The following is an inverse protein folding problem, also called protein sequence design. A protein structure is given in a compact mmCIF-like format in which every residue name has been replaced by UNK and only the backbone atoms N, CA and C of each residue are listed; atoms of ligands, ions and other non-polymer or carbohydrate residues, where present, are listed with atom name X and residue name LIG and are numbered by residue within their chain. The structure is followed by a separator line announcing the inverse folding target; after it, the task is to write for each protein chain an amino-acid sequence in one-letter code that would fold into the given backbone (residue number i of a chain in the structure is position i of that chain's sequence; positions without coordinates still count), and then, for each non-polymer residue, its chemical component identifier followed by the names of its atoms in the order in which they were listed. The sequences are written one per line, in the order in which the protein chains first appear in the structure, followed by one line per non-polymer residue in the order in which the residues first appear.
data_IF_957423552516
#
_entry.id   IF_957423552516
#
_cell.length_a   1.000
_cell.length_b   1.000
_cell.length_c   1.000
_cell.angle_alpha   90.00
_cell.angle_beta   90.00
_cell.angle_gamma   90.00
#
_symmetry.space_group_name_H-M   'P 1'
#
loop_
_entity.id
_entity.type
_entity.pdbx_description
1 polymer ?
#
# COMPACT_ATOMS: atom_id res chain seq x y z
N UNK A 1 -38.74 -27.57 24.43
CA UNK A 1 -37.49 -27.24 24.85
C UNK A 1 -36.84 -28.94 24.86
N UNK A 2 -35.45 -28.45 24.04
CA UNK A 2 -34.76 -29.76 23.84
C UNK A 2 -34.28 -30.37 24.44
N UNK A 3 -34.19 -31.92 25.00
CA UNK A 3 -33.21 -32.20 25.60
C UNK A 3 -32.04 -32.06 25.89
N UNK A 4 -31.20 -31.69 24.74
CA UNK A 4 -29.93 -31.65 24.90
C UNK A 4 -30.19 -29.94 25.44
N UNK A 5 -30.75 -29.09 25.45
CA UNK A 5 -30.73 -27.60 26.54
C UNK A 5 -30.77 -27.92 28.13
N UNK A 6 -31.87 -29.42 28.33
CA UNK A 6 -31.79 -29.85 29.57
C UNK A 6 -30.95 -30.36 30.06
N UNK A 7 -30.04 -30.92 29.65
CA UNK A 7 -28.90 -31.73 29.92
C UNK A 7 -27.41 -31.01 29.97
N UNK A 8 -27.51 -30.38 28.88
CA UNK A 8 -26.25 -29.11 29.17
C UNK A 8 -26.28 -27.90 30.60
N UNK A 9 -27.90 -27.72 30.64
CA UNK A 9 -28.04 -27.25 31.59
C UNK A 9 -27.25 -27.63 33.37
N UNK A 10 -27.69 -29.22 33.28
CA UNK A 10 -27.43 -29.85 34.37
C UNK A 10 -26.14 -29.75 34.23
N UNK A 11 -25.64 -30.56 33.02
CA UNK A 11 -24.04 -31.06 33.30
C UNK A 11 -23.03 -29.21 33.58
N UNK A 12 -23.09 -27.96 32.76
CA UNK A 12 -22.55 -27.06 33.32
C UNK A 12 -22.75 -27.02 34.81
N UNK A 13 -23.62 -27.11 35.12
CA UNK A 13 -23.66 -26.56 36.91
C UNK A 13 -23.06 -27.30 37.64
N UNK A 14 -22.77 -28.87 37.59
CA UNK A 14 -22.29 -30.01 37.75
C UNK A 14 -20.66 -30.20 37.98
N UNK A 15 -20.16 -30.01 36.92
CA UNK A 15 -19.10 -30.22 35.87
C UNK A 15 -18.42 -28.92 35.09
N UNK A 16 -19.31 -27.68 34.83
CA UNK A 16 -18.49 -27.10 33.90
C UNK A 16 -18.38 -27.19 32.50
N UNK A 17 -18.55 -28.82 32.21
CA UNK A 17 -18.97 -29.11 30.79
C UNK A 17 -20.20 -28.96 29.99
N UNK A 18 -20.08 -28.62 28.75
CA UNK A 18 -20.96 -28.79 27.82
C UNK A 18 -21.15 -30.00 26.52
N UNK A 19 -22.07 -30.75 26.37
CA UNK A 19 -22.05 -31.45 24.94
C UNK A 19 -22.74 -30.75 23.82
N UNK A 20 -21.55 -30.72 22.93
CA UNK A 20 -22.82 -30.17 21.21
C UNK A 20 -22.37 -31.26 20.35
N UNK A 21 -23.24 -30.92 19.81
CA UNK A 21 -23.17 -32.59 18.50
C UNK A 21 -22.52 -31.45 17.82
N UNK A 22 -21.37 -32.52 17.18
CA UNK A 22 -20.70 -32.66 16.06
C UNK A 22 -21.31 -32.60 14.78
N UNK A 23 -21.39 -31.86 13.71
CA UNK A 23 -22.04 -31.96 12.60
C UNK A 23 -21.24 -33.00 12.23
N UNK A 24 -21.65 -32.99 11.18
CA UNK A 24 -21.52 -35.08 10.31
C UNK A 24 -20.92 -34.28 9.63
N UNK A 25 -19.27 -34.87 9.43
CA UNK A 25 -18.30 -34.15 8.29
C UNK A 25 -19.01 -34.32 7.16
N UNK A 26 -19.01 -33.27 6.38
CA UNK A 26 -19.43 -32.60 5.30
C UNK A 26 -18.89 -33.65 4.02
N UNK A 27 -19.50 -34.51 3.42
CA UNK A 27 -19.05 -35.51 2.24
C UNK A 27 -17.97 -34.10 1.99
N UNK A 28 -16.65 -34.75 1.40
CA UNK A 28 -15.40 -34.49 1.05
C UNK A 28 -16.16 -34.11 -0.42
N UNK A 29 -15.73 -32.80 -0.84
CA UNK A 29 -16.33 -32.17 -1.99
C UNK A 29 -15.21 -32.91 -2.87
N UNK A 30 -16.26 -33.71 -4.11
CA UNK A 30 -15.51 -34.26 -4.52
C UNK A 30 -14.69 -33.36 -5.41
N UNK A 31 -12.99 -33.23 -4.96
CA UNK A 31 -12.16 -32.35 -5.90
C UNK A 31 -11.98 -33.24 -7.43
N UNK A 32 -13.18 -32.31 -7.74
CA UNK A 32 -13.28 -31.88 -9.14
C UNK A 32 -12.41 -30.87 -8.87
N UNK A 33 -11.31 -31.64 -10.26
CA UNK A 33 -10.54 -31.11 -10.86
C UNK A 33 -11.24 -29.49 -11.73
N UNK A 34 -11.02 -28.25 -10.46
CA UNK A 34 -11.46 -26.43 -10.76
C UNK A 34 -10.72 -26.55 -11.53
N UNK A 35 -11.14 -26.68 -13.17
CA UNK A 35 -10.37 -26.12 -14.29
C UNK A 35 -10.37 -24.83 -14.25
N UNK A 36 -9.00 -24.21 -13.89
CA UNK A 36 -9.16 -22.49 -13.77
C UNK A 36 -9.49 -21.35 -15.08
N UNK A 37 -10.07 -22.44 -15.80
CA UNK A 37 -11.10 -21.87 -16.96
C UNK A 37 -12.56 -21.45 -16.67
N UNK A 38 -12.88 -21.94 -14.90
CA UNK A 38 -14.21 -22.02 -15.71
C UNK A 38 -14.64 -20.40 -14.77
N UNK A 39 -15.25 -19.58 -16.09
CA UNK A 39 -15.74 -18.05 -15.99
C UNK A 39 -16.07 -17.91 -15.06
N UNK A 40 -16.18 -17.58 -13.62
CA UNK A 40 -17.32 -16.74 -13.04
C UNK A 40 -18.64 -16.24 -13.67
N UNK A 41 -20.01 -16.45 -13.20
CA UNK A 41 -20.90 -16.11 -13.36
C UNK A 41 -20.94 -15.00 -13.58
N UNK A 42 -21.34 -13.95 -14.34
CA UNK A 42 -21.49 -12.36 -14.31
C UNK A 42 -21.86 -11.64 -12.96
N UNK A 43 -20.63 -11.39 -12.43
CA UNK A 43 -21.43 -10.45 -10.97
C UNK A 43 -22.51 -9.70 -11.56
N UNK A 44 -23.65 -9.55 -11.01
CA UNK A 44 -24.64 -8.72 -10.96
C UNK A 44 -24.01 -6.75 -11.28
N UNK A 45 -24.25 -6.22 -12.04
CA UNK A 45 -23.54 -4.99 -11.98
C UNK A 45 -23.35 -4.46 -10.61
N UNK A 46 -22.19 -4.01 -10.68
CA UNK A 46 -21.77 -2.90 -9.33
C UNK A 46 -22.85 -1.97 -9.27
N UNK A 47 -23.28 -1.96 -8.02
CA UNK A 47 -24.58 -0.54 -7.66
C UNK A 47 -23.67 0.73 -8.51
N UNK A 48 -23.98 1.63 -8.83
CA UNK A 48 -23.58 2.89 -9.75
C UNK A 48 -23.15 3.66 -8.14
N UNK A 49 -22.00 3.81 -7.87
CA UNK A 49 -21.32 4.74 -7.06
C UNK A 49 -21.57 6.12 -7.22
N UNK A 50 -21.58 6.87 -6.33
CA UNK A 50 -21.13 8.37 -6.84
C UNK A 50 -19.72 8.68 -7.09
N UNK A 51 -19.24 9.46 -7.97
CA UNK A 51 -17.89 9.87 -7.68
C UNK A 51 -17.27 9.85 -6.37
N UNK A 52 -15.72 9.39 -6.14
CA UNK A 52 -15.53 9.62 -4.91
C UNK A 52 -14.99 10.96 -4.28
N UNK A 53 -16.22 11.51 -3.54
CA UNK A 53 -15.63 12.90 -2.99
C UNK A 53 -14.36 12.79 -1.98
N UNK A 54 -13.72 13.52 -1.72
CA UNK A 54 -12.30 13.63 -1.06
C UNK A 54 -13.13 14.43 0.29
N UNK A 55 -12.93 13.59 1.47
CA UNK A 55 -13.75 14.04 2.94
C UNK A 55 -12.54 13.67 3.78
N UNK A 56 -12.52 14.60 5.22
CA UNK A 56 -11.66 14.51 6.36
C UNK A 56 -13.01 13.70 7.37
N UNK A 57 -12.38 13.21 7.94
CA UNK A 57 -12.52 11.62 9.21
C UNK A 57 -13.70 12.62 9.71
N UNK A 58 -14.45 12.32 9.97
CA UNK A 58 -15.88 13.11 11.20
C UNK A 58 -14.94 13.66 12.60
N UNK A 59 -14.71 12.48 13.16
CA UNK A 59 -13.77 12.30 14.20
C UNK A 59 -12.59 11.71 14.59
N UNK A 60 -11.46 12.13 13.87
CA UNK A 60 -10.19 11.69 13.29
C UNK A 60 -9.83 11.01 14.75
N UNK A 61 -10.09 11.42 16.37
CA UNK A 61 -9.83 10.74 17.23
C UNK A 61 -10.51 9.22 17.66
N UNK A 62 -11.86 9.35 17.08
CA UNK A 62 -12.42 7.84 17.20
C UNK A 62 -12.16 7.17 15.87
N UNK A 63 -12.24 8.11 14.75
CA UNK A 63 -11.87 6.96 13.66
C UNK A 63 -10.66 6.75 13.20
N UNK A 64 -9.48 6.79 13.91
CA UNK A 64 -8.36 6.63 13.32
C UNK A 64 -7.56 5.53 14.35
N UNK A 65 -7.06 4.59 14.10
CA UNK A 65 -6.31 3.92 14.98
C UNK A 65 -4.26 4.40 14.79
N UNK A 66 -4.72 4.46 13.43
CA UNK A 66 -3.16 4.71 13.51
C UNK A 66 -2.77 6.30 13.80
N UNK A 67 -1.17 6.22 14.23
CA UNK A 67 -0.67 7.95 14.40
C UNK A 67 0.31 7.78 13.33
N UNK A 68 0.34 8.82 12.73
CA UNK A 68 1.40 9.76 12.23
C UNK A 68 1.73 8.43 10.80
N UNK A 69 0.91 7.69 10.12
CA UNK A 69 1.81 6.82 9.19
C UNK A 69 2.01 7.52 8.33
N UNK A 70 2.92 6.55 7.99
CA UNK A 70 3.46 7.43 6.80
C UNK A 70 3.65 6.25 5.49
N UNK A 71 3.11 7.44 4.44
CA UNK A 71 3.44 6.89 2.89
C UNK A 71 4.86 7.69 1.83
N UNK A 72 4.92 6.62 1.11
CA UNK A 72 5.69 6.60 -0.12
C UNK A 72 5.47 6.57 -1.16
N UNK A 73 4.99 7.98 -1.73
CA UNK A 73 4.57 8.48 -3.04
C UNK A 73 5.95 8.54 -3.85
N UNK A 74 5.60 7.27 -5.12
CA UNK A 74 6.66 7.39 -6.21
C UNK A 74 5.78 7.08 -7.06
N UNK A 75 6.43 7.03 -8.51
CA UNK A 75 6.21 6.73 -9.82
C UNK A 75 6.56 4.82 -9.53
N UNK A 76 5.88 3.92 -10.66
CA UNK A 76 6.35 2.60 -10.54
C UNK A 76 7.87 2.48 -11.09
N UNK A 77 8.65 1.76 -10.56
CA UNK A 77 10.03 1.73 -10.99
C UNK A 77 11.04 2.63 -10.72
N UNK A 78 10.79 3.75 -9.75
CA UNK A 78 12.03 4.38 -8.88
C UNK A 78 13.01 3.93 -8.03
N UNK A 79 12.11 2.87 -7.55
CA UNK A 79 13.12 1.95 -6.52
C UNK A 79 12.66 2.28 -4.80
N UNK A 80 11.08 2.34 -5.22
CA UNK A 80 10.22 2.12 -4.45
C UNK A 80 10.07 1.29 -3.14
N UNK A 81 10.48 0.11 -3.85
CA UNK A 81 10.69 -1.53 -2.97
C UNK A 81 11.99 -1.46 -2.44
N UNK A 82 12.49 -0.59 -3.04
CA UNK A 82 14.31 -0.99 -2.03
C UNK A 82 13.97 0.47 -1.20
N UNK A 83 13.83 1.40 -1.05
CA UNK A 83 12.85 1.92 0.38
C UNK A 83 12.55 1.59 1.22
N UNK A 84 11.46 0.83 0.93
CA UNK A 84 10.25 0.01 1.46
C UNK A 84 11.14 -0.84 2.66
N UNK A 85 12.35 -1.24 1.76
CA UNK A 85 12.79 -2.84 2.41
C UNK A 85 13.59 -2.39 3.43
N UNK A 86 14.07 -0.88 2.90
CA UNK A 86 15.26 -0.60 3.85
C UNK A 86 14.47 0.17 5.03
N UNK A 87 13.22 0.64 5.48
CA UNK A 87 12.39 1.61 5.98
C UNK A 87 12.00 0.19 6.87
N UNK A 88 11.23 -1.00 6.04
CA UNK A 88 10.89 -1.84 7.31
C UNK A 88 12.50 -2.81 7.78
N UNK A 89 13.43 -2.79 7.53
CA UNK A 89 14.90 -2.86 8.79
C UNK A 89 14.65 -2.21 9.57
N UNK A 90 14.39 -0.86 9.85
CA UNK A 90 14.16 -0.06 11.13
C UNK A 90 13.19 -0.82 12.31
N UNK A 91 13.84 -1.20 13.49
CA UNK A 91 13.46 -1.73 14.54
C UNK A 91 11.68 -1.21 15.09
N UNK A 92 11.50 0.20 14.64
CA UNK A 92 10.27 0.75 14.64
C UNK A 92 9.53 1.11 13.67
N UNK A 93 9.66 0.88 12.60
CA UNK A 93 8.83 1.25 11.48
C UNK A 93 8.60 -0.64 10.31
N UNK A 94 7.15 -0.55 10.73
CA UNK A 94 6.38 -1.38 10.00
C UNK A 94 6.25 -1.11 8.37
N UNK A 95 6.97 -1.67 7.38
CA UNK A 95 6.93 -1.59 5.85
C UNK A 95 6.31 -2.73 5.76
N UNK A 96 5.01 -2.67 5.33
CA UNK A 96 4.12 -3.91 5.03
C UNK A 96 3.95 -3.86 3.05
N UNK A 97 3.96 -4.93 2.49
CA UNK A 97 3.94 -5.29 0.93
C UNK A 97 3.06 -4.40 0.42
N UNK A 98 3.07 -4.10 -0.64
CA UNK A 98 1.88 -3.18 -1.48
C UNK A 98 1.07 -4.09 -1.15
N UNK A 99 -0.17 -3.10 -0.45
CA UNK A 99 -1.26 -3.01 -0.10
C UNK A 99 -3.10 -2.98 -0.83
N UNK A 100 -2.60 -1.73 -1.66
CA UNK A 100 -3.20 -1.52 -2.90
C UNK A 100 -4.51 -0.86 -2.10
N UNK A 101 -4.97 -0.52 -1.34
CA UNK A 101 -5.49 0.28 -0.12
C UNK A 101 -6.65 1.07 -1.00
N UNK A 102 -6.71 1.13 -2.18
CA UNK A 102 -7.42 2.20 -3.27
C UNK A 102 -8.74 1.34 -3.84
N UNK A 103 -8.49 0.13 -3.80
CA UNK A 103 -9.05 -0.98 -4.40
C UNK A 103 -9.60 -1.64 -3.15
N UNK A 104 -9.85 -1.25 -2.37
CA UNK A 104 -10.93 -2.06 -0.97
C UNK A 104 -12.00 -0.88 -0.79
N UNK A 105 -12.92 -1.71 -1.38
CA UNK A 105 -14.09 -0.69 -1.35
C UNK A 105 -15.07 -0.70 -0.63
N UNK A 106 -16.43 0.18 -0.41
CA UNK A 106 -17.45 0.00 0.35
C UNK A 106 -18.55 -0.30 -0.47
N UNK A 107 -19.83 -0.61 -0.55
CA UNK A 107 -20.75 -0.29 -1.31
C UNK A 107 -21.89 -1.15 -0.60
N UNK A 108 -22.87 0.00 -0.95
CA UNK A 108 -24.07 0.01 -1.08
C UNK A 108 -25.44 -0.31 -1.63
N UNK A 109 -26.54 -0.26 -1.36
CA UNK A 109 -27.47 -0.12 -2.65
C UNK A 109 -27.88 1.16 -1.96
N UNK A 110 -27.88 2.02 -3.30
CA UNK A 110 -28.92 4.01 -3.44
C UNK A 110 -30.27 3.37 -2.77
N UNK A 111 -30.61 4.32 -1.74
CA UNK A 111 -31.74 4.56 -0.97
C UNK A 111 -32.08 3.46 -0.37
N UNK A 112 -31.35 2.40 0.18
CA UNK A 112 -31.39 1.49 1.22
C UNK A 112 -31.74 2.40 2.66
N UNK A 113 -31.94 1.16 2.96
CA UNK A 113 -32.04 1.55 4.24
C UNK A 113 -30.66 1.22 5.00
N UNK A 114 -29.74 0.73 4.60
CA UNK A 114 -27.94 0.73 4.94
C UNK A 114 -27.93 2.30 4.44
N UNK A 115 -27.98 2.87 3.48
CA UNK A 115 -27.56 4.17 2.87
C UNK A 115 -28.07 5.24 4.13
N UNK A 116 -29.27 5.21 4.14
CA UNK A 116 -30.08 6.06 5.00
C UNK A 116 -29.60 6.28 6.22
N UNK A 117 -28.89 5.00 6.82
CA UNK A 117 -28.37 4.28 8.86
C UNK A 117 -26.83 5.22 8.35
N UNK A 118 -26.33 4.99 7.73
CA UNK A 118 -24.78 5.32 7.95
C UNK A 118 -25.08 6.98 7.08
N UNK A 119 -25.61 7.76 6.45
CA UNK A 119 -25.67 9.32 6.48
C UNK A 119 -26.52 9.73 7.67
N UNK A 120 -27.73 9.05 8.65
CA UNK A 120 -27.75 9.33 9.58
C UNK A 120 -26.57 9.63 11.00
N UNK A 121 -25.35 8.88 10.68
CA UNK A 121 -24.49 9.09 11.13
C UNK A 121 -23.38 9.79 10.90
N UNK A 122 -23.79 10.51 9.67
CA UNK A 122 -22.75 11.23 8.86
C UNK A 122 -21.57 10.57 8.54
N UNK A 123 -21.72 9.31 7.85
CA UNK A 123 -20.58 8.43 7.40
C UNK A 123 -21.21 8.12 5.88
N UNK A 124 -20.47 8.52 4.88
CA UNK A 124 -20.35 8.65 3.50
C UNK A 124 -19.86 7.27 3.29
N UNK A 125 -19.84 6.68 1.94
CA UNK A 125 -18.98 5.65 1.24
C UNK A 125 -17.32 5.65 1.57
N UNK A 126 -16.86 7.06 1.61
CA UNK A 126 -15.29 7.40 1.74
C UNK A 126 -14.90 7.19 2.92
N UNK A 127 -15.73 7.84 4.36
CA UNK A 127 -15.59 7.70 5.77
C UNK A 127 -15.50 6.36 5.97
N UNK A 128 -16.35 5.28 5.28
CA UNK A 128 -16.42 3.79 5.96
C UNK A 128 -15.12 3.53 5.23
N UNK A 129 -14.67 3.32 4.20
CA UNK A 129 -13.60 3.19 3.08
C UNK A 129 -12.11 3.43 4.08
N UNK A 130 -12.18 4.98 4.53
CA UNK A 130 -10.90 5.18 5.46
C UNK A 130 -11.02 4.44 6.90
N UNK A 131 -12.11 4.28 7.55
CA UNK A 131 -12.05 3.32 8.43
C UNK A 131 -11.50 1.87 7.92
N UNK A 132 -12.11 1.07 7.16
CA UNK A 132 -11.57 -0.03 6.54
C UNK A 132 -9.98 0.12 6.35
N UNK A 133 -9.43 1.08 5.75
CA UNK A 133 -8.14 1.13 5.06
C UNK A 133 -7.63 1.74 6.29
N UNK A 134 -7.35 2.17 7.17
CA UNK A 134 -7.25 2.34 9.02
C UNK A 134 -7.14 1.41 9.65
N UNK A 135 -8.55 0.51 9.72
CA UNK A 135 -7.88 -0.63 10.48
C UNK A 135 -7.59 -1.91 9.68
N UNK A 136 -7.27 -1.87 8.47
CA UNK A 136 -6.13 -2.94 7.86
C UNK A 136 -5.04 -2.73 7.87
N UNK A 137 -4.27 -1.41 7.89
CA UNK A 137 -2.81 -0.70 8.24
C UNK A 137 -2.51 -1.01 9.96
N UNK A 138 -3.41 -0.67 10.86
CA UNK A 138 -3.78 -0.73 12.00
C UNK A 138 -3.46 -2.06 12.91
N UNK A 139 -4.46 -3.41 12.09
CA UNK A 139 -4.24 -4.85 11.73
C UNK A 139 -2.38 -5.16 11.93
N UNK A 140 -1.73 -4.87 10.45
CA UNK A 140 -0.77 -5.38 10.32
C UNK A 140 0.89 -4.20 11.35
N UNK A 141 0.31 -3.24 11.52
CA UNK A 141 1.52 -2.50 12.54
C UNK A 141 0.42 -3.36 14.22
N UNK A 142 -0.29 -3.71 14.22
CA UNK A 142 -0.12 -4.37 15.89
C UNK A 142 0.35 -5.72 15.48
N UNK A 143 0.15 -6.80 14.51
CA UNK A 143 1.15 -7.49 14.29
C UNK A 143 2.17 -7.84 14.40
N UNK A 144 2.82 -6.63 13.48
CA UNK A 144 4.03 -6.58 13.73
C UNK A 144 5.37 -5.89 14.89
N UNK A 145 4.28 -5.66 16.11
CA UNK A 145 4.78 -5.14 17.38
C UNK A 145 5.95 -3.83 17.26
N UNK A 146 5.55 -3.29 16.33
CA UNK A 146 5.79 -1.90 15.60
C UNK A 146 5.30 -0.51 16.59
N UNK A 147 5.85 0.20 16.25
CA UNK A 147 4.59 1.77 16.92
C UNK A 147 4.37 2.61 15.34
N UNK A 148 5.19 2.34 14.34
CA UNK A 148 4.88 3.43 13.20
C UNK A 148 4.82 2.32 11.94
N UNK A 149 3.56 2.43 11.12
CA UNK A 149 3.47 1.80 9.88
C UNK A 149 4.15 2.63 8.38
N UNK A 150 4.65 2.37 7.68
CA UNK A 150 5.35 2.60 6.24
C UNK A 150 3.85 1.70 5.31
N UNK A 151 3.12 2.52 4.45
CA UNK A 151 2.85 2.01 3.44
C UNK A 151 2.71 2.92 2.22
N UNK A 152 3.49 2.00 1.47
CA UNK A 152 3.85 1.97 0.10
C UNK A 152 3.25 1.12 -0.84
N UNK A 153 2.24 1.88 -1.68
CA UNK A 153 2.13 1.61 -3.07
C UNK A 153 2.15 2.80 -3.77
N UNK A 154 2.52 2.51 -5.28
CA UNK A 154 2.82 3.06 -6.26
C UNK A 154 1.59 3.89 -6.69
N UNK A 155 0.50 3.19 -7.11
CA UNK A 155 -0.92 3.70 -7.42
C UNK A 155 -1.29 4.83 -6.45
N UNK A 156 -1.02 4.97 -5.38
CA UNK A 156 -1.32 5.95 -4.22
C UNK A 156 -0.53 6.98 -4.53
N UNK A 157 0.00 7.20 -5.32
CA UNK A 157 0.53 8.78 -5.84
C UNK A 157 -0.45 9.32 -6.57
N UNK A 158 -1.80 8.66 -7.54
CA UNK A 158 -2.83 9.30 -8.10
C UNK A 158 -4.15 9.67 -7.11
N UNK A 159 -3.95 8.98 -5.64
CA UNK A 159 -4.81 8.79 -5.05
C UNK A 159 -4.87 9.94 -3.53
N UNK A 160 -3.46 10.56 -3.44
CA UNK A 160 -2.68 11.49 -2.71
C UNK A 160 -3.89 12.04 -1.88
N UNK A 161 -5.06 12.65 -2.62
CA UNK A 161 -6.04 13.41 -1.63
C UNK A 161 -6.89 12.67 -0.66
N UNK A 162 -6.97 11.47 -1.47
CA UNK A 162 -7.85 10.55 -0.41
C UNK A 162 -7.44 9.98 0.70
N UNK A 163 -5.83 9.79 0.51
CA UNK A 163 -5.05 9.43 2.00
C UNK A 163 -4.86 10.77 2.66
N UNK A 164 -4.29 11.64 2.18
CA UNK A 164 -3.93 12.69 2.97
C UNK A 164 -5.61 13.21 3.90
N UNK A 165 -6.71 13.01 3.46
CA UNK A 165 -7.64 13.46 4.03
C UNK A 165 -8.16 12.25 5.00
N UNK A 166 -7.97 10.70 4.63
CA UNK A 166 -7.96 9.84 5.60
C UNK A 166 -6.98 9.86 6.84
N UNK A 167 -5.81 10.30 6.48
CA UNK A 167 -4.84 10.40 8.08
C UNK A 167 -4.40 11.91 7.38
N UNK A 168 -4.86 13.34 8.08
CA UNK A 168 -4.51 14.48 8.20
C UNK A 168 -3.12 14.63 8.78
N UNK A 169 -2.74 13.78 9.44
CA UNK A 169 -1.02 13.92 10.19
C UNK A 169 -0.41 12.80 9.54
N UNK A 170 -0.76 12.26 8.44
CA UNK A 170 0.46 11.40 7.64
C UNK A 170 1.63 12.15 6.92
N UNK A 171 2.66 11.30 7.48
CA UNK A 171 3.69 11.67 6.91
C UNK A 171 4.49 11.56 5.59
N UNK A 172 4.47 11.97 4.73
CA UNK A 172 4.65 12.16 3.44
C UNK A 172 6.06 11.92 2.66
N UNK A 173 6.68 10.69 2.63
CA UNK A 173 7.78 10.40 1.58
C UNK A 173 7.46 10.59 0.24
N UNK A 174 8.62 11.50 -0.53
CA UNK A 174 8.58 11.42 -2.32
C UNK A 174 9.75 11.06 -2.89
N UNK A 175 9.74 9.71 -3.46
CA UNK A 175 10.96 9.42 -4.20
C UNK A 175 11.21 9.81 -5.80
N UNK A 176 11.82 10.52 -6.19
CA UNK A 176 12.21 11.18 -7.16
C UNK A 176 13.15 9.58 -8.06
N UNK A 177 12.81 9.91 -9.46
CA UNK A 177 14.25 9.07 -9.54
C UNK A 177 14.16 9.58 -11.64
N UNK A 178 15.67 9.77 -12.01
CA UNK A 178 15.56 9.90 -13.41
C UNK A 178 14.07 9.82 -14.58
N UNK A 179 13.21 10.78 -15.10
CA UNK A 179 12.23 10.20 -15.55
C UNK A 179 12.45 9.44 -16.70
N UNK A 180 13.48 9.32 -17.55
CA UNK A 180 13.62 8.17 -18.91
C UNK A 180 14.19 6.97 -18.34
N UNK A 181 15.04 6.95 -17.30
CA UNK A 181 15.33 5.71 -16.15
C UNK A 181 14.37 5.07 -16.04
N UNK A 182 13.24 5.41 -15.17
CA UNK A 182 11.69 4.81 -14.69
C UNK A 182 10.83 4.36 -15.93
N UNK A 183 10.93 5.43 -17.40
CA UNK A 183 10.53 5.18 -17.99
C UNK A 183 11.11 3.52 -19.34
N UNK A 184 12.30 3.44 -19.46
CA UNK A 184 12.99 2.56 -19.97
C UNK A 184 13.04 1.45 -19.04
N UNK A 185 13.12 1.36 -17.48
CA UNK A 185 12.86 0.39 -16.56
C UNK A 185 11.00 -0.25 -16.99
N UNK A 186 10.27 0.52 -17.19
CA UNK A 186 8.59 -0.10 -16.92
C UNK A 186 8.50 -0.79 -18.12
N UNK A 187 8.86 -0.37 -19.17
CA UNK A 187 8.48 -0.82 -20.80
C UNK A 187 9.48 -1.84 -21.11
N UNK A 188 10.78 -2.23 -19.95
CA UNK A 188 11.69 -3.28 -20.12
C UNK A 188 10.90 -4.43 -19.21
N UNK A 189 10.28 -4.20 -18.23
CA UNK A 189 9.13 -4.42 -17.26
C UNK A 189 7.83 -5.38 -17.83
N UNK A 190 7.00 -4.68 -18.80
CA UNK A 190 5.96 -4.58 -19.63
C UNK A 190 6.01 -4.57 -20.68
N UNK A 191 6.41 -5.97 -21.45
CA UNK A 191 6.80 -5.99 -23.04
C UNK A 191 5.49 -5.51 -23.90
N UNK A 192 4.74 -5.60 -23.50
CA UNK A 192 3.50 -5.53 -24.65
C UNK A 192 3.04 -3.89 -24.64
N UNK A 193 3.59 -3.10 -24.02
CA UNK A 193 3.56 -1.53 -23.90
C UNK A 193 4.69 -1.27 -24.99
N UNK A 194 4.38 0.40 -25.78
CA UNK A 194 5.78 1.32 -26.62
C UNK A 194 6.19 1.47 -25.18
N UNK A 195 6.97 2.11 -26.22
CA UNK A 195 8.26 3.20 -25.42
C UNK A 195 7.66 4.41 -25.12
N UNK A 196 6.60 4.73 -25.70
CA UNK A 196 5.44 6.06 -25.36
C UNK A 196 4.68 6.00 -24.85
N UNK A 197 4.30 4.70 -24.70
CA UNK A 197 3.26 4.71 -23.41
C UNK A 197 3.62 4.39 -22.17
N UNK A 198 4.77 4.28 -22.16
CA UNK A 198 5.87 3.77 -21.05
C UNK A 198 5.98 5.16 -20.53
N UNK A 199 6.40 6.09 -21.32
CA UNK A 199 6.90 7.18 -21.07
C UNK A 199 5.74 8.32 -20.16
N UNK A 200 4.61 8.66 -21.59
CA UNK A 200 3.17 9.03 -21.33
C UNK A 200 3.02 8.54 -19.61
N UNK A 201 2.92 7.29 -19.62
CA UNK A 201 2.41 6.84 -17.85
C UNK A 201 2.97 7.25 -16.97
N UNK A 202 4.20 6.96 -17.40
CA UNK A 202 5.14 7.83 -16.30
C UNK A 202 5.28 9.39 -15.64
N UNK A 203 5.08 10.01 -16.70
CA UNK A 203 5.11 11.78 -16.92
C UNK A 203 3.68 11.43 -16.04
N UNK A 204 2.76 11.00 -16.17
CA UNK A 204 1.48 11.05 -15.60
C UNK A 204 1.67 10.52 -13.40
N UNK A 205 2.67 9.71 -13.51
CA UNK A 205 3.14 9.47 -11.84
C UNK A 205 3.87 10.96 -11.56
N UNK A 206 4.44 11.17 -12.45
CA UNK A 206 5.27 12.48 -11.56
C UNK A 206 4.60 13.80 -11.94
N UNK A 207 3.72 13.67 -12.48
CA UNK A 207 2.85 15.18 -12.59
C UNK A 207 2.13 15.27 -10.76
N UNK A 208 1.25 13.62 -11.42
CA UNK A 208 0.43 13.29 -10.28
C UNK A 208 1.39 13.31 -8.50
N UNK A 209 2.88 13.24 -8.19
CA UNK A 209 3.16 13.44 -7.47
C UNK A 209 3.94 14.91 -6.74
N UNK A 210 4.17 15.16 -8.16
CA UNK A 210 4.44 16.45 -7.88
C UNK A 210 2.97 17.38 -7.56
N UNK A 211 2.36 17.30 -8.07
CA UNK A 211 0.73 17.98 -7.32
C UNK A 211 0.94 17.52 -5.56
N UNK A 212 0.79 16.42 -5.67
CA UNK A 212 0.94 16.14 -4.30
C UNK A 212 1.90 16.78 -3.31
N UNK A 213 3.16 16.89 -3.75
CA UNK A 213 4.39 17.39 -2.73
C UNK A 213 3.88 18.82 -2.92
N UNK A 214 3.76 19.34 -3.89
CA UNK A 214 3.36 20.73 -3.61
C UNK A 214 1.99 21.53 -2.80
N UNK A 215 1.30 20.21 -2.15
CA UNK A 215 0.22 20.56 -1.25
C UNK A 215 0.19 19.81 -0.16
N UNK A 216 1.20 18.76 0.23
CA UNK A 216 1.61 18.07 1.04
C UNK A 216 2.86 18.71 1.86
N UNK A 217 3.83 18.97 1.16
CA UNK A 217 5.01 19.53 1.57
C UNK A 217 5.43 17.24 1.82
N UNK A 218 6.54 17.56 2.31
CA UNK A 218 7.75 16.40 3.01
C UNK A 218 8.46 16.15 2.84
N UNK A 219 9.22 15.16 3.04
CA UNK A 219 10.65 14.85 2.55
C UNK A 219 10.76 14.38 1.54
N UNK A 220 11.91 15.20 0.44
CA UNK A 220 11.97 13.96 -0.91
C UNK A 220 13.63 14.10 -0.61
N UNK A 221 13.55 12.15 -1.30
CA UNK A 221 15.15 11.93 -1.84
C UNK A 221 14.76 11.68 -3.45
N UNK A 222 16.27 11.40 -3.55
CA UNK A 222 16.49 10.80 -5.13
C UNK A 222 17.22 9.41 -5.33
N UNK A 223 16.71 8.63 -6.04
CA UNK A 223 17.06 7.22 -6.04
C UNK A 223 18.36 6.98 -6.18
N UNK A 224 19.28 7.91 -6.99
CA UNK A 224 20.40 8.33 -7.43
C UNK A 224 21.47 8.56 -5.89
N UNK A 225 20.70 9.48 -5.42
CA UNK A 225 21.46 10.07 -3.86
C UNK A 225 21.42 8.80 -3.10
N UNK A 226 20.16 8.00 -3.19
CA UNK A 226 19.90 6.82 -2.15
C UNK A 226 20.80 5.87 -2.39
N UNK A 227 21.15 5.46 -3.73
CA UNK A 227 21.94 4.41 -4.32
C UNK A 227 23.43 4.64 -3.82
N UNK A 228 23.69 5.98 -3.92
CA UNK A 228 25.12 6.47 -4.39
C UNK A 228 25.80 6.40 -2.95
N UNK A 229 24.95 7.53 -1.63
CA UNK A 229 25.26 7.55 -0.12
C UNK A 229 24.05 7.24 0.58
N UNK A 230 23.55 6.03 0.64
CA UNK A 230 22.60 5.49 1.47
C UNK A 230 22.14 5.85 3.03
N UNK A 231 23.29 6.05 3.45
CA UNK A 231 23.79 6.37 4.76
C UNK A 231 23.24 7.71 5.38
N UNK A 232 23.40 8.58 4.22
CA UNK A 232 23.51 10.09 4.13
C UNK A 232 22.05 10.36 4.41
N UNK A 233 20.94 9.68 3.22
CA UNK A 233 19.79 9.96 2.63
C UNK A 233 19.03 9.37 3.64
N UNK A 234 19.41 8.09 3.87
CA UNK A 234 18.42 7.41 5.35
C UNK A 234 18.45 8.10 6.92
N UNK A 235 19.51 9.01 7.30
CA UNK A 235 19.79 9.55 8.01
C UNK A 235 18.93 10.94 8.08
N UNK A 236 18.95 11.53 6.76
CA UNK A 236 18.00 12.80 6.49
C UNK A 236 16.45 12.15 6.40
N UNK A 237 16.22 11.07 6.04
CA UNK A 237 14.92 10.85 5.92
C UNK A 237 14.54 10.41 7.27
N UNK A 238 15.49 9.78 8.49
CA UNK A 238 15.06 9.45 9.68
C UNK A 238 14.73 10.47 10.23
N UNK A 239 15.28 11.64 10.32
CA UNK A 239 15.05 12.84 11.10
C UNK A 239 14.11 13.76 10.63
N UNK A 240 13.31 14.02 9.61
CA UNK A 240 12.53 13.73 9.30
C UNK A 240 10.84 13.00 9.64
N UNK A 241 11.59 11.87 9.82
CA UNK A 241 10.38 11.13 10.92
C UNK A 241 10.57 10.71 12.00
N UNK A 242 11.58 11.72 12.96
CA UNK A 242 11.69 11.85 13.89
C UNK A 242 12.30 10.52 15.01
N UNK A 243 12.85 9.66 14.05
CA UNK A 243 13.31 8.87 14.05
C UNK A 243 15.27 9.04 13.98
N UNK A 244 15.56 8.03 15.16
CA UNK A 244 16.94 7.34 15.01
C UNK A 244 17.61 7.00 13.93
N UNK A 245 17.99 7.13 13.28
CA UNK A 245 19.10 6.37 12.39
C UNK A 245 19.60 4.98 12.68
N UNK A 246 19.68 3.74 12.16
CA UNK A 246 19.40 3.18 12.35
C UNK A 246 20.49 1.67 10.64
N UNK A 247 22.03 1.59 11.22
CA UNK A 247 22.77 1.17 10.55
C UNK A 247 22.28 -0.64 9.86
N UNK A 248 21.26 -1.22 10.56
CA UNK A 248 20.52 -2.51 10.06
C UNK A 248 20.03 -2.02 8.99
N UNK A 249 19.02 -0.86 8.66
CA UNK A 249 18.82 -0.10 7.64
C UNK A 249 19.64 -0.28 5.88
N UNK A 250 20.51 -0.65 5.97
CA UNK A 250 21.50 -0.83 4.78
C UNK A 250 21.11 -2.08 4.80
N UNK A 251 21.37 -3.04 5.65
CA UNK A 251 21.63 -4.31 5.08
C UNK A 251 19.67 -5.04 5.92
N UNK A 252 19.30 -4.64 5.22
CA UNK A 252 17.82 -5.18 4.81
C UNK A 252 17.36 -6.87 4.98
N UNK A 253 18.03 -7.54 4.08
CA UNK A 253 18.66 -8.93 3.75
C UNK A 253 17.76 -9.49 5.12
N UNK A 254 18.26 -8.92 6.23
CA UNK A 254 18.08 -10.16 7.52
C UNK A 254 16.49 -9.95 7.91
N UNK A 255 15.63 -8.58 7.31
CA UNK A 255 14.32 -8.44 7.66
C UNK A 255 13.66 -9.06 6.57
N UNK A 256 14.13 -10.17 5.39
CA UNK A 256 13.82 -10.80 4.54
C UNK A 256 12.93 -12.19 4.77
N UNK A 257 13.33 -12.96 5.86
CA UNK A 257 13.23 -13.65 6.19
C UNK A 257 11.82 -13.82 6.52
N UNK A 258 10.90 -13.05 6.33
CA UNK A 258 10.08 -12.75 6.70
C UNK A 258 8.57 -11.97 5.59
N UNK A 259 9.19 -11.60 4.54
CA UNK A 259 9.07 -10.82 3.59
C UNK A 259 8.76 -12.18 2.18
N UNK A 260 8.89 -13.31 1.80
CA UNK A 260 8.71 -13.84 0.84
C UNK A 260 7.30 -14.53 0.77
N UNK A 261 6.49 -13.05 -0.25
CA UNK A 261 5.12 -13.42 -1.15
C UNK A 261 5.68 -13.65 -2.46
N UNK A 262 7.16 -13.43 -3.10
CA UNK A 262 7.12 -13.92 -4.29
C UNK A 262 6.81 -12.92 -5.04
N UNK A 263 6.80 -12.77 -6.81
CA UNK A 263 6.64 -11.55 -8.02
C UNK A 263 5.10 -11.22 -7.06
N UNK A 264 4.50 -9.86 -7.78
CA UNK A 264 3.20 -9.27 -7.56
C UNK A 264 2.98 -8.70 -6.35
N UNK A 265 4.02 -7.98 -5.23
CA UNK A 265 4.35 -7.79 -4.15
C UNK A 265 5.03 -6.19 -4.29
N UNK A 266 5.76 -6.05 -5.53
CA UNK A 266 6.73 -5.05 -5.79
C UNK A 266 7.81 -5.63 -6.62
N UNK A 267 8.76 -4.98 -6.88
CA UNK A 267 9.99 -5.54 -7.58
C UNK A 267 10.99 -6.30 -6.84
N UNK A 268 10.83 -7.32 -7.60
CA UNK A 268 11.82 -9.02 -6.85
C UNK A 268 12.66 -9.28 -7.41
N UNK A 269 13.27 -8.61 -8.13
CA UNK A 269 15.08 -9.09 -9.20
C UNK A 269 16.08 -9.15 -8.19
N UNK A 270 16.70 -9.83 -8.82
CA UNK A 270 18.51 -9.99 -7.82
C UNK A 270 18.92 -9.06 -7.16
N UNK A 271 19.05 -7.81 -7.61
CA UNK A 271 19.54 -6.52 -7.17
C UNK A 271 18.59 -6.23 -5.50
N UNK A 272 17.18 -6.70 -5.37
CA UNK A 272 16.27 -6.44 -3.96
C UNK A 272 16.63 -7.78 -3.53
N UNK A 273 17.17 -8.75 -4.26
CA UNK A 273 17.26 -10.25 -3.07
C UNK A 273 18.19 -10.19 -2.73
N UNK A 274 19.58 -9.28 -3.12
CA UNK A 274 20.79 -9.04 -2.57
C UNK A 274 20.83 -8.78 -0.97
N UNK A 275 19.56 -8.18 -0.63
CA UNK A 275 19.65 -7.08 0.54
C UNK A 275 20.10 -6.43 0.87
N UNK A 276 21.06 -5.68 -0.11
CA UNK A 276 21.64 -4.52 0.10
C UNK A 276 21.48 -3.68 -1.04
N UNK A 277 21.99 -2.54 -0.83
CA UNK A 277 21.68 -1.32 -1.47
C UNK A 277 22.72 -1.54 -2.92
N UNK A 278 22.43 -1.60 -4.22
CA UNK A 278 23.67 -1.94 -5.25
C UNK A 278 23.14 -0.87 -5.74
N UNK A 279 24.60 0.23 -6.73
CA UNK A 279 24.43 0.58 -7.31
C UNK A 279 23.48 0.89 -8.86
N UNK A 280 23.06 1.85 -9.37
CA UNK A 280 22.07 2.08 -10.26
C UNK A 280 23.21 1.80 -11.52
N UNK A 281 21.99 1.81 -12.12
CA UNK A 281 23.16 1.91 -13.75
C UNK A 281 23.08 3.17 -13.98
N UNK A 282 23.67 3.27 -15.32
CA UNK A 282 24.25 4.82 -15.50
C UNK A 282 22.62 5.31 -16.27
N UNK A 283 22.29 7.24 -15.66
CA UNK A 283 21.80 7.66 -16.47
C UNK A 283 21.28 7.60 -18.01
N UNK A 284 20.33 7.75 -18.41
CA UNK A 284 20.24 7.62 -19.86
C UNK A 284 20.92 9.04 -20.12
N UNK A 285 21.24 9.09 -21.64
CA UNK A 285 21.70 10.10 -22.05
C UNK A 285 20.78 11.27 -22.67
N UNK A 286 20.85 12.39 -22.90
CA UNK A 286 19.95 12.85 -23.83
C UNK A 286 19.27 13.04 -24.20
N UNK A 287 19.77 12.63 -25.55
CA UNK A 287 19.25 12.12 -26.67
C UNK A 287 17.85 10.82 -26.80
N UNK A 288 18.55 10.11 -25.84
CA UNK A 288 17.60 8.83 -25.07
C UNK A 288 15.87 9.59 -24.17
N UNK A 289 16.22 10.59 -24.23
CA UNK A 289 15.14 11.28 -23.17
C UNK A 289 13.89 11.42 -23.85
N UNK A 290 12.90 10.77 -23.39
CA UNK A 290 11.69 11.02 -24.93
C UNK A 290 11.00 12.46 -24.56
N UNK A 291 10.41 12.81 -25.66
CA UNK A 291 10.32 14.25 -26.01
C UNK A 291 9.05 14.69 -24.56
N UNK A 292 8.32 13.92 -24.08
CA UNK A 292 7.58 13.85 -23.46
C UNK A 292 7.70 14.03 -21.71
N UNK A 293 9.12 13.88 -21.50
CA UNK A 293 10.09 13.67 -20.32
C UNK A 293 10.73 14.68 -20.06
N UNK A 294 11.08 15.33 -21.29
CA UNK A 294 11.85 16.96 -20.88
C UNK A 294 11.94 17.75 -20.06
N UNK A 295 10.57 18.21 -19.91
CA UNK A 295 10.35 19.04 -19.13
C UNK A 295 10.37 18.86 -17.84
N UNK A 296 9.46 17.52 -17.20
CA UNK A 296 9.99 16.78 -16.47
C UNK A 296 11.21 16.60 -15.40
N UNK A 297 12.37 15.85 -16.54
CA UNK A 297 13.63 16.19 -16.22
C UNK A 297 14.52 17.26 -16.11
N UNK A 298 14.29 18.30 -16.85
CA UNK A 298 14.36 20.34 -16.38
C UNK A 298 14.19 20.35 -14.83
N UNK A 299 12.78 20.14 -14.86
CA UNK A 299 11.96 20.15 -13.48
C UNK A 299 12.56 19.65 -12.17
N UNK A 300 13.30 18.49 -12.69
CA UNK A 300 13.90 17.93 -11.39
C UNK A 300 15.41 17.97 -11.55
N UNK A 301 16.31 18.76 -12.27
CA UNK A 301 17.40 18.82 -12.82
C UNK A 301 18.16 17.85 -13.50
N UNK A 302 17.48 17.00 -14.30
CA UNK A 302 18.25 15.85 -14.91
C UNK A 302 18.74 16.55 -16.65
N UNK A 303 18.19 17.69 -16.85
CA UNK A 303 18.37 18.22 -17.92
C UNK A 303 19.05 19.94 -17.37
#
# INVERSE_FOLDING_TARGET
MSILRKLNSKLAETTGFQVRRVPAPRPAASAGAGTLDAVPKPRSPRPARPPAAPRHPVDPVVDRLLNRPVFVLAPVRSGSTLLRMMLGAHSELHASHELHLTGLEVYFKSGSPTERSFEALGLGYEDLEGLLWDRALHRELVKSGKPFIVEKTPGNTFQWQRIAETWPDARFVFLRRHPAAVSRSWHEAVPDRTREEAATRVLQYMEAMEEAHAKLGGHILTYEDLTSDPAAELRALCGFLELDWQPGMLDYGSSLEGAVLGGGFGDWNDKIRSGKVQPDRPAPAADEIPGVLREMCRAWGYL
#
